data_IF_975666624926
#
_entry.id   IF_975666624926
#
_cell.length_a   1.000
_cell.length_b   1.000
_cell.length_c   1.000
_cell.angle_alpha   90.00
_cell.angle_beta   90.00
_cell.angle_gamma   90.00
#
_symmetry.space_group_name_H-M   'P 1'
#
loop_
_entity.id
_entity.type
_entity.pdbx_description
1 polymer ?
#
# COMPACT_ATOMS: atom_id res chain seq x y z
N UNK A 1 -10.71 42.44 -50.18
CA UNK A 1 -11.32 43.48 -49.31
C UNK A 1 -10.78 42.90 -47.45
N UNK A 2 -10.41 43.58 -47.10
CA UNK A 2 -9.54 43.24 -45.81
C UNK A 2 -10.33 42.89 -44.90
N UNK A 3 -10.36 41.82 -44.53
CA UNK A 3 -11.41 41.49 -43.01
C UNK A 3 -10.08 41.69 -41.42
N UNK A 4 -10.73 42.97 -41.06
CA UNK A 4 -9.77 43.14 -39.69
C UNK A 4 -10.76 42.55 -38.42
N UNK A 5 -9.54 41.65 -38.05
CA UNK A 5 -10.59 40.89 -36.65
C UNK A 5 -10.27 41.83 -35.62
N UNK A 6 -10.83 42.87 -35.09
CA UNK A 6 -10.67 43.75 -33.86
C UNK A 6 -10.59 42.04 -32.40
N UNK A 7 -8.93 42.37 -31.69
CA UNK A 7 -8.68 41.86 -30.68
C UNK A 7 -9.70 42.52 -29.47
N UNK A 8 -10.98 41.58 -28.88
CA UNK A 8 -11.14 42.10 -27.45
C UNK A 8 -9.99 41.85 -25.89
N UNK A 9 -9.49 42.40 -25.20
CA UNK A 9 -8.77 42.02 -24.28
C UNK A 9 -9.74 42.43 -23.40
N UNK A 10 -9.94 40.77 -22.62
CA UNK A 10 -10.62 40.37 -21.38
C UNK A 10 -9.88 40.94 -20.34
N UNK A 11 -9.71 41.67 -19.33
CA UNK A 11 -8.82 42.28 -18.52
C UNK A 11 -9.06 41.01 -17.07
N UNK A 12 -8.01 40.65 -16.74
CA UNK A 12 -7.85 40.03 -15.84
C UNK A 12 -8.13 41.08 -14.11
N UNK A 13 -8.57 40.78 -13.47
CA UNK A 13 -9.00 41.93 -12.65
C UNK A 13 -8.44 40.71 -11.55
N UNK A 14 -7.49 41.09 -10.72
CA UNK A 14 -6.47 39.99 -9.68
C UNK A 14 -7.45 40.65 -8.37
N UNK A 15 -8.32 39.53 -7.76
CA UNK A 15 -8.61 39.80 -6.42
C UNK A 15 -7.63 39.20 -5.65
N UNK A 16 -7.14 40.21 -4.55
CA UNK A 16 -6.13 40.11 -3.53
C UNK A 16 -7.00 39.41 -2.64
N UNK A 17 -7.21 38.06 -2.19
CA UNK A 17 -7.47 37.56 -0.93
C UNK A 17 -6.79 38.49 0.60
N UNK A 18 -7.75 39.11 0.80
CA UNK A 18 -7.35 39.48 2.66
C UNK A 18 -7.09 38.26 3.36
N UNK A 19 -6.08 38.36 3.69
CA UNK A 19 -5.39 37.40 4.65
C UNK A 19 -6.03 37.56 6.16
N UNK A 20 -7.14 36.86 6.03
CA UNK A 20 -7.99 36.32 7.45
C UNK A 20 -7.34 36.28 8.77
N UNK A 21 -6.34 36.97 9.50
CA UNK A 21 -5.70 35.59 11.15
C UNK A 21 -6.75 34.87 11.19
N UNK A 22 -5.93 33.34 11.72
CA UNK A 22 -6.42 32.67 11.97
C UNK A 22 -6.62 32.81 13.39
N UNK A 23 -7.49 32.48 14.09
CA UNK A 23 -7.30 32.55 15.88
C UNK A 23 -6.97 31.77 16.54
N UNK A 24 -6.05 31.44 17.16
CA UNK A 24 -5.24 29.96 18.31
C UNK A 24 -6.19 29.49 18.10
N UNK A 25 -5.99 28.21 18.02
CA UNK A 25 -6.90 26.99 18.15
C UNK A 25 -6.84 26.77 19.64
N UNK A 26 -7.54 27.18 20.80
CA UNK A 26 -7.43 27.01 21.99
C UNK A 26 -7.16 25.07 22.14
N UNK A 27 -6.25 24.61 22.59
CA UNK A 27 -6.06 22.95 22.88
C UNK A 27 -6.82 22.95 24.10
N UNK A 28 -7.85 21.74 24.14
CA UNK A 28 -9.04 21.69 25.18
C UNK A 28 -7.75 20.33 25.82
N UNK A 29 -7.81 21.03 27.24
CA UNK A 29 -6.75 20.08 28.54
C UNK A 29 -7.57 18.68 28.18
N UNK A 30 -6.54 17.41 28.02
CA UNK A 30 -6.68 16.29 28.03
C UNK A 30 -6.96 15.61 29.26
N UNK A 31 -8.16 15.43 29.52
CA UNK A 31 -8.24 14.86 31.02
C UNK A 31 -7.68 13.20 30.99
N UNK A 32 -6.65 13.34 31.97
CA UNK A 32 -6.36 12.43 32.63
C UNK A 32 -7.00 10.81 32.92
N UNK A 33 -7.16 9.82 32.20
CA UNK A 33 -7.95 8.68 32.86
C UNK A 33 -6.79 8.14 33.37
N UNK A 34 -7.34 7.65 35.20
CA UNK A 34 -6.98 6.89 35.89
C UNK A 34 -6.69 5.35 35.33
N UNK A 35 -5.76 4.89 35.67
CA UNK A 35 -5.53 3.27 35.28
C UNK A 35 -6.43 2.75 36.16
N UNK A 36 -7.42 2.00 35.93
CA UNK A 36 -8.17 0.87 36.55
C UNK A 36 -7.84 -0.31 36.82
N UNK A 37 -6.26 -0.58 37.27
CA UNK A 37 -6.10 -1.87 37.22
C UNK A 37 -6.64 -2.89 38.15
N UNK A 38 -7.81 -3.59 37.50
CA UNK A 38 -8.22 -4.79 37.15
C UNK A 38 -7.64 -5.97 37.37
N UNK A 39 -6.76 -6.58 38.60
CA UNK A 39 -6.24 -7.54 39.16
C UNK A 39 -7.38 -8.73 38.68
N UNK A 40 -6.48 -9.20 37.10
CA UNK A 40 -6.86 -10.67 36.61
C UNK A 40 -6.95 -11.68 37.30
N UNK A 41 -7.91 -12.06 38.62
CA UNK A 41 -7.27 -13.30 39.24
C UNK A 41 -7.34 -14.64 37.77
N UNK A 42 -6.47 -15.47 37.36
CA UNK A 42 -6.10 -16.26 36.86
C UNK A 42 -6.67 -17.84 37.72
N UNK A 43 -7.69 -18.15 37.80
CA UNK A 43 -8.22 -19.40 37.85
C UNK A 43 -7.24 -20.69 37.18
N UNK A 44 -6.06 -21.15 37.59
CA UNK A 44 -5.16 -21.70 37.32
C UNK A 44 -6.18 -23.17 38.22
N UNK A 45 -6.45 -24.22 37.44
CA UNK A 45 -7.01 -25.30 37.97
C UNK A 45 -9.34 -24.91 37.21
N UNK A 46 -9.09 -24.72 35.29
CA UNK A 46 -9.78 -25.40 34.95
C UNK A 46 -9.41 -26.93 34.34
N UNK A 47 -10.86 -28.00 34.96
CA UNK A 47 -10.10 -29.59 34.25
C UNK A 47 -10.28 -29.44 33.02
N UNK A 48 -9.00 -29.87 32.23
CA UNK A 48 -8.87 -30.11 30.85
C UNK A 48 -10.27 -30.54 30.20
N UNK A 49 -11.44 -30.55 29.58
CA UNK A 49 -12.08 -31.34 28.63
C UNK A 49 -11.33 -32.17 27.83
N UNK A 50 -10.83 -33.70 27.98
CA UNK A 50 -10.45 -34.35 27.55
C UNK A 50 -11.23 -34.40 26.01
N UNK A 51 -10.38 -33.93 24.91
CA UNK A 51 -10.87 -34.12 23.71
C UNK A 51 -10.94 -36.10 23.51
N UNK A 52 -12.27 -36.49 23.39
CA UNK A 52 -12.36 -38.03 22.60
C UNK A 52 -11.90 -38.07 21.28
N UNK A 53 -11.46 -39.41 20.93
CA UNK A 53 -10.48 -39.43 19.80
C UNK A 53 -11.55 -38.94 18.43
N UNK A 54 -11.92 -38.45 17.78
CA UNK A 54 -13.00 -38.18 16.54
C UNK A 54 -12.75 -39.57 15.53
N UNK A 55 -13.80 -40.08 15.53
CA UNK A 55 -13.27 -41.50 14.32
C UNK A 55 -13.23 -41.21 12.73
N UNK A 56 -12.64 -41.50 12.40
CA UNK A 56 -12.16 -41.34 10.55
C UNK A 56 -13.32 -41.42 9.79
N UNK A 57 -14.29 -41.42 10.18
CA UNK A 57 -15.26 -41.00 9.58
C UNK A 57 -16.13 -39.80 8.91
N UNK A 58 -15.47 -39.01 10.65
CA UNK A 58 -16.11 -37.56 10.68
C UNK A 58 -15.14 -36.95 10.32
N UNK A 59 -13.87 -37.26 9.48
CA UNK A 59 -12.95 -36.42 9.26
C UNK A 59 -13.07 -36.13 7.76
N UNK A 60 -13.40 -37.59 7.22
CA UNK A 60 -13.67 -36.83 5.50
C UNK A 60 -15.05 -36.27 5.15
N UNK A 61 -16.10 -36.65 6.15
CA UNK A 61 -17.53 -35.61 6.09
C UNK A 61 -17.45 -33.88 6.19
N UNK A 62 -16.38 -33.84 7.08
CA UNK A 62 -15.69 -32.22 7.64
C UNK A 62 -14.99 -32.07 6.63
N UNK A 63 -13.88 -32.58 6.12
CA UNK A 63 -13.10 -32.13 4.52
C UNK A 63 -14.60 -31.54 3.49
N UNK A 64 -15.62 -32.93 3.13
CA UNK A 64 -16.30 -32.29 2.10
C UNK A 64 -16.58 -31.20 2.21
N UNK A 65 -17.55 -31.02 3.35
CA UNK A 65 -17.93 -29.31 4.08
C UNK A 65 -16.97 -28.70 4.31
N UNK A 66 -16.02 -28.51 4.17
CA UNK A 66 -15.00 -27.37 4.01
C UNK A 66 -14.90 -27.11 2.31
N UNK A 67 -14.83 -28.24 1.45
CA UNK A 67 -14.50 -28.10 0.11
C UNK A 67 -16.03 -27.80 -0.51
N UNK A 68 -16.79 -27.53 -0.12
CA UNK A 68 -18.77 -27.48 -0.04
C UNK A 68 -18.39 -25.78 -0.38
N UNK A 69 -18.16 -25.33 1.05
CA UNK A 69 -18.01 -24.10 1.83
C UNK A 69 -17.22 -23.22 0.77
N UNK A 70 -15.87 -23.61 0.49
CA UNK A 70 -15.21 -23.06 -0.51
C UNK A 70 -15.55 -22.86 -2.10
N UNK A 71 -16.15 -24.01 -2.58
CA UNK A 71 -16.79 -23.93 -3.66
C UNK A 71 -17.65 -22.86 -3.58
N UNK A 72 -18.42 -22.52 -2.84
CA UNK A 72 -19.45 -21.46 -2.61
C UNK A 72 -19.14 -20.29 -2.42
N UNK A 73 -18.09 -19.50 -1.82
CA UNK A 73 -17.29 -18.38 -1.79
C UNK A 73 -16.45 -18.38 -3.38
N UNK A 74 -16.00 -19.55 -3.89
CA UNK A 74 -15.53 -18.84 -5.16
C UNK A 74 -17.38 -18.80 -6.17
N UNK A 75 -18.59 -19.12 -5.98
CA UNK A 75 -19.09 -18.98 -6.46
C UNK A 75 -19.40 -17.34 -5.83
N UNK A 76 -19.60 -17.48 -4.60
CA UNK A 76 -20.52 -15.96 -4.73
C UNK A 76 -18.84 -14.46 -4.78
N UNK A 77 -17.69 -14.77 -5.29
CA UNK A 77 -17.02 -14.13 -5.44
C UNK A 77 -17.34 -13.29 -7.43
N UNK A 78 -17.63 -14.91 -7.94
CA UNK A 78 -17.77 -14.90 -9.41
C UNK A 78 -19.10 -14.08 -9.70
N UNK A 79 -20.23 -13.97 -8.93
CA UNK A 79 -21.45 -13.48 -9.04
C UNK A 79 -21.03 -12.02 -8.39
N UNK A 80 -20.10 -11.53 -7.19
CA UNK A 80 -19.95 -10.06 -7.39
C UNK A 80 -18.81 -9.64 -8.18
N UNK A 81 -18.10 -10.44 -9.55
CA UNK A 81 -17.54 -10.23 -9.89
C UNK A 81 -18.39 -9.77 -11.65
N UNK A 82 -19.16 -10.45 -11.65
CA UNK A 82 -20.54 -10.05 -12.36
C UNK A 82 -21.41 -9.01 -12.13
N UNK A 83 -21.94 -8.63 -10.84
CA UNK A 83 -22.44 -7.49 -10.49
C UNK A 83 -21.25 -6.11 -10.59
N UNK A 84 -20.00 -6.24 -10.99
CA UNK A 84 -18.73 -5.01 -11.04
C UNK A 84 -18.35 -4.55 -10.39
N UNK A 85 -18.12 -5.62 -8.91
CA UNK A 85 -17.86 -5.12 -7.80
C UNK A 85 -16.47 -5.80 -7.99
N UNK A 86 -15.52 -5.04 -7.17
CA UNK A 86 -14.09 -4.95 -6.77
C UNK A 86 -13.85 -6.51 -5.89
N UNK A 87 -13.64 -7.69 -6.61
CA UNK A 87 -13.32 -8.74 -6.27
C UNK A 87 -11.78 -9.42 -6.53
N UNK A 88 -10.76 -10.17 -6.14
CA UNK A 88 -9.70 -11.10 -6.22
C UNK A 88 -10.20 -12.32 -7.17
N UNK A 89 -9.32 -12.07 -8.20
CA UNK A 89 -9.18 -13.29 -8.65
C UNK A 89 -8.90 -14.52 -7.81
N UNK A 90 -9.62 -15.84 -7.29
CA UNK A 90 -9.83 -17.01 -6.45
C UNK A 90 -8.02 -17.49 -7.06
N UNK A 91 -7.87 -17.62 -7.93
CA UNK A 91 -6.12 -18.61 -7.87
C UNK A 91 -4.88 -17.76 -7.64
N UNK A 92 -5.31 -16.38 -7.01
CA UNK A 92 -4.23 -15.08 -6.33
C UNK A 92 -4.35 -15.24 -5.07
N UNK A 93 -5.29 -16.15 -4.64
CA UNK A 93 -6.06 -15.67 -2.97
C UNK A 93 -4.51 -16.90 -2.55
N UNK A 94 -3.81 -16.53 -1.50
CA UNK A 94 -3.29 -17.75 -0.47
C UNK A 94 -4.26 -18.75 0.47
N UNK A 95 -3.61 -19.92 0.58
CA UNK A 95 -4.49 -20.59 1.72
C UNK A 95 -5.03 -19.99 2.76
N UNK A 96 -3.90 -19.06 3.69
CA UNK A 96 -3.95 -18.52 4.76
C UNK A 96 -4.99 -17.40 4.64
N UNK A 97 -5.89 -16.92 3.54
CA UNK A 97 -6.77 -15.76 3.41
C UNK A 97 -8.12 -16.46 3.19
N UNK A 98 -8.03 -18.12 2.64
CA UNK A 98 -8.95 -18.89 2.39
C UNK A 98 -9.55 -19.22 3.99
N UNK A 99 -9.06 -19.55 4.97
CA UNK A 99 -9.25 -19.96 6.35
C UNK A 99 -9.50 -19.27 6.65
N UNK A 100 -9.19 -17.60 6.94
CA UNK A 100 -10.18 -16.52 7.38
C UNK A 100 -11.24 -16.31 6.38
N UNK A 101 -11.46 -16.03 5.34
CA UNK A 101 -12.99 -16.26 4.56
C UNK A 101 -13.58 -17.33 5.18
N UNK A 102 -13.40 -18.71 5.25
CA UNK A 102 -14.31 -19.71 6.18
C UNK A 102 -14.49 -19.38 7.31
N UNK A 103 -13.76 -18.70 8.11
CA UNK A 103 -13.81 -17.88 9.23
C UNK A 103 -14.89 -17.20 9.87
N UNK A 104 -15.18 -16.42 8.55
CA UNK A 104 -16.26 -14.91 8.21
C UNK A 104 -18.06 -15.45 8.28
N UNK A 105 -18.57 -15.39 9.04
CA UNK A 105 -19.70 -15.83 9.53
C UNK A 105 -20.78 -14.72 7.86
N UNK A 106 -20.29 -13.54 8.41
CA UNK A 106 -21.41 -12.78 7.69
C UNK A 106 -21.04 -12.18 6.24
N UNK A 107 -21.82 -12.24 5.38
CA UNK A 107 -21.36 -11.83 3.98
C UNK A 107 -20.95 -10.33 3.68
N UNK A 108 -21.04 -9.17 4.52
CA UNK A 108 -20.52 -8.14 4.32
C UNK A 108 -19.39 -8.14 5.32
N UNK A 109 -18.75 -8.92 5.70
CA UNK A 109 -17.64 -9.01 6.78
C UNK A 109 -16.61 -9.57 5.44
N UNK A 110 -16.80 -10.48 4.75
CA UNK A 110 -16.35 -11.09 3.44
C UNK A 110 -16.56 -10.16 2.19
N UNK A 111 -17.57 -9.61 2.22
CA UNK A 111 -17.15 -8.65 1.36
C UNK A 111 -16.54 -7.50 1.32
N UNK A 112 -16.10 -6.62 2.47
CA UNK A 112 -15.32 -5.62 3.12
C UNK A 112 -13.92 -6.87 2.81
N UNK A 113 -13.56 -7.79 3.47
CA UNK A 113 -12.29 -8.63 2.95
C UNK A 113 -11.94 -9.01 1.58
N UNK A 114 -13.11 -8.92 0.76
CA UNK A 114 -12.50 -8.95 -0.68
C UNK A 114 -11.72 -7.99 -1.54
N UNK A 115 -12.98 -6.44 -0.61
CA UNK A 115 -12.38 -5.00 -0.84
C UNK A 115 -10.99 -5.17 -0.66
N UNK A 116 -10.56 -5.36 0.46
CA UNK A 116 -8.97 -4.98 1.28
C UNK A 116 -8.19 -6.08 -0.04
N UNK A 117 -8.20 -7.76 -0.26
CA UNK A 117 -7.96 -8.49 -0.50
C UNK A 117 -7.85 -7.44 -2.55
N UNK A 118 -8.34 -7.18 -2.77
CA UNK A 118 -8.00 -6.57 -4.43
C UNK A 118 -7.36 -5.45 -4.04
N UNK A 119 -7.10 -4.67 -2.86
CA UNK A 119 -6.38 -3.45 -3.17
C UNK A 119 -5.09 -3.60 -3.14
N UNK A 120 -4.47 -4.71 -2.49
CA UNK A 120 -3.40 -5.27 -2.26
C UNK A 120 -2.66 -5.85 -3.26
N UNK A 121 -3.95 -6.65 -4.16
CA UNK A 121 -3.55 -7.36 -5.22
C UNK A 121 -3.34 -5.96 -6.23
N UNK A 122 -3.65 -4.91 -6.67
CA UNK A 122 -3.91 -4.03 -7.52
C UNK A 122 -2.88 -3.07 -7.24
N UNK A 123 -2.42 -2.59 -5.99
CA UNK A 123 -1.21 -2.31 -5.25
C UNK A 123 -0.07 -2.94 -6.02
N UNK A 124 0.32 -4.20 -5.94
CA UNK A 124 1.57 -4.95 -6.44
C UNK A 124 1.27 -4.94 -7.47
N UNK A 125 0.28 -5.01 -8.58
CA UNK A 125 0.43 -5.19 -9.94
C UNK A 125 1.03 -3.56 -10.50
N UNK A 126 0.71 -2.38 -9.69
CA UNK A 126 0.68 -1.32 -10.14
C UNK A 126 1.82 -0.97 -9.87
N UNK A 127 2.92 -1.49 -8.73
CA UNK A 127 4.35 -1.42 -8.65
C UNK A 127 4.70 -2.10 -9.06
N UNK A 128 4.37 -3.27 -9.76
CA UNK A 128 5.14 -3.98 -11.09
C UNK A 128 5.36 -3.27 -12.41
N UNK A 129 4.14 -2.77 -13.08
CA UNK A 129 4.09 -2.08 -14.03
C UNK A 129 4.91 -0.96 -13.71
N UNK A 130 4.98 0.34 -12.67
CA UNK A 130 5.71 0.98 -12.67
C UNK A 130 7.42 1.08 -13.05
N UNK A 131 7.88 -0.19 -12.11
CA UNK A 131 9.17 -0.78 -12.26
C UNK A 131 9.36 -1.20 -13.72
N UNK A 132 8.64 -2.19 -14.23
CA UNK A 132 8.61 -2.09 -15.83
C UNK A 132 9.29 -0.82 -16.69
N UNK A 133 8.16 -0.04 -16.61
CA UNK A 133 8.35 1.25 -17.27
C UNK A 133 9.73 1.90 -16.64
N UNK A 134 9.58 2.03 -15.35
CA UNK A 134 11.31 2.71 -14.78
C UNK A 134 12.96 2.04 -15.56
N UNK A 135 12.12 0.38 -15.51
CA UNK A 135 13.33 -0.47 -16.06
C UNK A 135 13.66 0.42 -17.78
N UNK A 136 12.69 0.22 -18.53
CA UNK A 136 12.83 0.94 -19.91
C UNK A 136 13.37 2.30 -20.02
N UNK A 137 13.00 2.98 -19.31
CA UNK A 137 13.80 4.69 -19.35
C UNK A 137 15.04 4.25 -18.81
N UNK A 138 15.40 3.70 -17.91
CA UNK A 138 16.76 3.97 -17.47
C UNK A 138 17.33 2.92 -18.51
N UNK A 139 17.30 1.98 -19.33
CA UNK A 139 17.77 1.08 -20.31
C UNK A 139 17.68 2.46 -21.80
N UNK A 140 16.78 3.13 -21.74
CA UNK A 140 16.89 4.09 -22.96
C UNK A 140 17.97 4.98 -22.79
N UNK A 141 18.03 5.45 -21.58
CA UNK A 141 18.99 6.74 -21.07
C UNK A 141 20.37 5.91 -20.70
N UNK A 142 20.46 4.94 -20.87
CA UNK A 142 21.77 4.32 -20.76
C UNK A 142 22.22 4.09 -22.01
N UNK A 143 21.55 4.36 -22.96
CA UNK A 143 21.44 3.93 -24.37
C UNK A 143 22.15 5.38 -24.81
N UNK A 144 21.20 6.02 -24.37
CA UNK A 144 21.70 7.49 -24.82
C UNK A 144 23.36 7.89 -24.10
N UNK A 145 23.29 7.61 -23.20
CA UNK A 145 24.75 8.22 -22.70
C UNK A 145 25.88 7.17 -22.78
N UNK A 146 25.48 5.70 -23.48
CA UNK A 146 26.80 5.39 -23.92
C UNK A 146 27.01 5.78 -25.41
N UNK A 147 25.86 6.12 -25.73
CA UNK A 147 26.29 6.82 -27.72
C UNK A 147 26.85 7.95 -27.63
N UNK A 148 26.40 9.03 -26.19
CA UNK A 148 27.08 10.26 -26.70
C UNK A 148 28.90 9.98 -26.09
N UNK A 149 28.66 8.97 -25.15
CA UNK A 149 30.00 8.64 -24.54
C UNK A 149 30.71 8.02 -25.53
N UNK A 150 30.34 7.55 -26.80
CA UNK A 150 31.15 7.18 -27.91
C UNK A 150 31.87 7.83 -28.51
N UNK A 151 31.42 8.70 -28.70
CA UNK A 151 31.55 10.52 -29.41
C UNK A 151 32.75 11.12 -29.13
N UNK A 152 33.06 10.83 -27.33
CA UNK A 152 33.97 11.65 -26.37
C UNK A 152 35.05 11.30 -25.82
N UNK A 153 36.43 11.78 -26.85
CA UNK A 153 37.81 11.18 -26.88
C UNK A 153 38.13 11.00 -25.36
N UNK A 154 37.70 11.65 -23.67
CA UNK A 154 38.15 11.89 -22.81
C UNK A 154 37.38 11.17 -21.90
N UNK A 155 38.17 10.78 -21.08
CA UNK A 155 37.57 9.83 -19.61
C UNK A 155 36.46 10.57 -18.79
N UNK A 156 35.38 10.22 -19.33
CA UNK A 156 34.22 11.03 -18.05
C UNK A 156 34.14 10.35 -16.87
N UNK A 157 34.19 11.46 -15.90
CA UNK A 157 34.01 10.76 -14.23
C UNK A 157 32.69 10.93 -14.08
N UNK A 158 32.70 9.88 -12.95
CA UNK A 158 31.08 10.37 -12.66
C UNK A 158 30.87 8.66 -12.34
N UNK A 159 30.00 8.22 -11.61
CA UNK A 159 28.86 7.09 -11.18
C UNK A 159 27.65 7.41 -12.44
N UNK A 160 27.78 7.14 -13.67
CA UNK A 160 26.84 7.32 -14.37
C UNK A 160 26.10 9.00 -14.98
N UNK A 161 27.57 9.31 -14.77
CA UNK A 161 27.59 11.10 -15.03
C UNK A 161 26.78 11.58 -14.01
N UNK A 162 26.51 11.17 -12.97
CA UNK A 162 26.44 12.38 -11.67
C UNK A 162 27.38 12.00 -11.15
N UNK A 163 27.84 13.48 -10.71
CA UNK A 163 28.59 14.21 -9.92
C UNK A 163 28.36 14.64 -8.73
N UNK A 164 28.74 13.41 -8.12
CA UNK A 164 28.64 13.24 -6.30
C UNK A 164 29.62 14.23 -5.68
N UNK A 165 28.72 15.73 -5.70
CA UNK A 165 29.77 16.60 -4.50
C UNK A 165 29.17 16.48 -2.96
N UNK A 166 29.85 15.87 -2.62
CA UNK A 166 29.74 15.45 -0.92
C UNK A 166 29.62 16.65 -0.05
N UNK A 167 28.07 17.36 0.42
CA UNK A 167 28.32 18.13 0.98
C UNK A 167 29.08 17.86 2.28
N UNK A 168 30.14 18.43 2.59
CA UNK A 168 31.30 17.97 4.05
C UNK A 168 30.25 19.48 4.65
N UNK A 169 29.85 19.06 6.03
CA UNK A 169 29.73 20.45 6.88
C UNK A 169 30.52 20.25 8.04
N UNK A 170 31.34 21.36 8.45
CA UNK A 170 32.16 21.61 9.48
C UNK A 170 32.11 20.59 10.54
N UNK A 171 30.95 20.38 11.22
CA UNK A 171 30.18 19.34 12.09
C UNK A 171 30.68 17.67 12.11
N UNK A 172 31.05 17.58 10.56
CA UNK A 172 31.28 16.53 9.88
C UNK A 172 32.69 16.15 9.85
N UNK A 173 33.51 17.71 9.84
CA UNK A 173 35.12 17.62 10.06
C UNK A 173 35.72 17.76 11.23
N UNK A 174 34.69 18.13 12.33
CA UNK A 174 34.88 18.11 13.96
C UNK A 174 34.99 16.96 14.61
N UNK A 175 33.60 15.83 13.94
CA UNK A 175 33.81 14.85 14.18
C UNK A 175 34.94 13.99 14.07
N UNK A 176 35.59 14.13 12.68
CA UNK A 176 36.50 13.24 12.10
C UNK A 176 37.78 13.76 12.88
N UNK A 177 38.13 14.87 12.96
CA UNK A 177 39.29 15.18 13.80
C UNK A 177 39.34 14.92 15.66
N UNK A 178 38.35 14.80 15.83
CA UNK A 178 37.91 14.54 17.47
C UNK A 178 37.64 12.85 17.60
N UNK A 179 38.16 11.92 16.74
CA UNK A 179 37.64 10.72 16.67
C UNK A 179 38.89 10.24 17.90
N UNK A 180 38.86 10.18 19.03
CA UNK A 180 40.01 9.89 19.76
C UNK A 180 39.79 8.50 20.47
#
# INVERSE_FOLDING_TARGET
>A
MLRTLVCARNGLTTAVKLFRPQQPIQLAHSKTIPPTFSLVRHYANLPSSKQSPKSASEEEKAKDDLDKKRKILELEMEVMRQEGRKVPTPAKIKESNWEHLLGLESRNQRRHYYLYLWNIEMAKESQRAKKEQRKLEVAKRREELDLANADNDHIIYGLFHNTMFLRIYDSTMDHFHNNK
#
